data_IF_586279608493
#
_entry.id   IF_586279608493
#
_cell.length_a   1.000
_cell.length_b   1.000
_cell.length_c   1.000
_cell.angle_alpha   90.00
_cell.angle_beta   90.00
_cell.angle_gamma   90.00
#
_symmetry.space_group_name_H-M   'P 1'
#
loop_
_entity.id
_entity.type
_entity.pdbx_description
1 polymer ?
#
# COMPACT_ATOMS: atom_id res chain seq x y z
N UNK A 1 -14.20 28.72 -29.32
CA UNK A 1 -13.55 27.31 -30.15
C UNK A 1 -14.02 26.32 -29.65
N UNK A 2 -14.93 25.35 -30.29
CA UNK A 2 -15.77 24.21 -29.52
C UNK A 2 -14.97 23.40 -28.92
N UNK A 3 -15.49 23.77 -27.02
CA UNK A 3 -15.40 22.44 -26.52
C UNK A 3 -15.44 20.59 -26.70
N UNK A 4 -14.66 20.18 -27.47
CA UNK A 4 -14.83 18.52 -27.31
C UNK A 4 -14.96 18.06 -26.07
N UNK A 5 -16.15 17.75 -25.81
CA UNK A 5 -16.64 16.47 -24.75
C UNK A 5 -15.65 15.07 -24.80
N UNK A 6 -14.85 15.31 -24.18
CA UNK A 6 -14.23 13.79 -23.54
C UNK A 6 -15.13 13.05 -22.55
N UNK A 7 -15.14 11.95 -23.40
CA UNK A 7 -16.30 10.83 -23.30
C UNK A 7 -15.18 9.92 -21.86
N UNK A 8 -15.71 10.97 -20.75
CA UNK A 8 -15.10 9.65 -19.55
C UNK A 8 -15.37 8.40 -19.54
N UNK A 9 -14.41 7.09 -20.29
CA UNK A 9 -14.66 5.53 -19.85
C UNK A 9 -14.43 6.05 -18.41
N UNK A 10 -15.24 5.52 -17.74
CA UNK A 10 -15.33 5.17 -16.09
C UNK A 10 -14.58 3.51 -16.01
N UNK A 11 -13.58 4.12 -16.47
CA UNK A 11 -12.94 2.24 -15.90
C UNK A 11 -13.05 2.21 -13.99
N UNK A 12 -13.96 1.39 -13.75
CA UNK A 12 -13.75 1.09 -12.40
C UNK A 12 -12.39 0.90 -11.74
N UNK A 13 -12.50 1.82 -10.91
CA UNK A 13 -10.85 1.22 -9.83
C UNK A 13 -10.37 -0.06 -9.45
N UNK A 14 -9.90 -1.01 -9.68
CA UNK A 14 -9.74 -1.99 -8.73
C UNK A 14 -9.16 -1.66 -7.68
N UNK A 15 -9.65 -2.00 -6.82
CA UNK A 15 -9.17 -1.56 -5.24
C UNK A 15 -7.46 -2.41 -5.13
N UNK A 16 -6.87 -1.47 -5.42
CA UNK A 16 -4.89 -2.23 -4.31
C UNK A 16 -4.69 -2.15 -3.16
N UNK A 17 -6.17 -2.42 -2.43
CA UNK A 17 -5.89 -3.00 -0.97
C UNK A 17 -5.08 -4.26 -1.39
N UNK A 18 -4.10 -4.10 -0.35
CA UNK A 18 -2.86 -5.24 -0.95
C UNK A 18 -3.78 -6.39 -0.84
N UNK A 19 -3.80 -7.10 -1.34
CA UNK A 19 -4.20 -8.86 -1.99
C UNK A 19 -5.13 -8.31 -3.54
N UNK A 20 -4.04 -9.45 -3.89
CA UNK A 20 -4.62 -9.88 -5.56
C UNK A 20 -5.38 -9.61 -6.43
N UNK A 21 -4.68 -8.61 -7.48
CA UNK A 21 -5.48 -7.97 -9.06
C UNK A 21 -4.85 -9.82 -9.64
N UNK A 22 -6.38 -10.84 -9.61
CA UNK A 22 -6.12 -11.57 -10.88
C UNK A 22 -7.19 -10.35 -12.16
N UNK A 23 -5.66 -10.42 -12.68
CA UNK A 23 -6.84 -9.69 -14.35
C UNK A 23 -7.60 -10.68 -15.14
N UNK A 24 -8.48 -10.86 -15.00
CA UNK A 24 -9.14 -11.48 -15.58
C UNK A 24 -9.75 -10.70 -16.67
N UNK A 25 -9.06 -10.91 -17.92
CA UNK A 25 -9.50 -9.89 -19.07
C UNK A 25 -10.39 -10.91 -20.09
N UNK A 26 -11.40 -10.73 -19.58
CA UNK A 26 -12.89 -11.03 -20.57
C UNK A 26 -12.79 -11.97 -20.89
N UNK A 27 -13.88 -12.97 -21.37
CA UNK A 27 -15.17 -12.99 -22.16
C UNK A 27 -16.29 -13.59 -21.78
N UNK A 28 -17.62 -12.58 -22.05
CA UNK A 28 -18.43 -12.60 -22.12
C UNK A 28 -19.31 -13.72 -23.23
N UNK A 29 -19.25 -15.25 -22.40
CA UNK A 29 -20.28 -16.63 -22.69
C UNK A 29 -21.03 -16.74 -21.63
N UNK A 30 -22.58 -17.10 -22.00
CA UNK A 30 -23.70 -17.95 -21.02
C UNK A 30 -23.18 -19.30 -21.37
N UNK A 31 -22.92 -20.07 -20.54
CA UNK A 31 -23.21 -21.12 -19.61
C UNK A 31 -22.09 -22.39 -19.61
N UNK A 32 -22.66 -23.21 -18.61
CA UNK A 32 -22.30 -24.18 -18.50
C UNK A 32 -21.36 -24.42 -17.44
N UNK A 33 -21.16 -25.56 -16.28
CA UNK A 33 -20.24 -26.01 -15.65
C UNK A 33 -19.39 -25.00 -14.52
N UNK A 34 -19.89 -25.56 -13.78
CA UNK A 34 -19.04 -24.93 -12.07
C UNK A 34 -17.97 -25.86 -12.00
N UNK A 35 -16.40 -25.46 -12.58
CA UNK A 35 -15.65 -26.16 -12.32
C UNK A 35 -15.49 -25.77 -10.95
N UNK A 36 -15.43 -26.06 -9.72
CA UNK A 36 -15.10 -26.14 -8.39
C UNK A 36 -13.41 -26.39 -8.21
N UNK A 37 -12.14 -25.36 -8.67
CA UNK A 37 -11.19 -25.85 -8.82
C UNK A 37 -10.23 -25.83 -7.52
N UNK A 38 -9.44 -26.29 -7.31
CA UNK A 38 -8.83 -26.71 -6.03
C UNK A 38 -7.93 -25.22 -5.63
N UNK A 39 -8.33 -23.91 -5.46
CA UNK A 39 -7.38 -23.02 -4.65
C UNK A 39 -7.11 -23.07 -3.11
N UNK A 40 -8.10 -23.53 -2.62
CA UNK A 40 -7.10 -23.49 -1.37
C UNK A 40 -5.91 -24.52 -0.77
N UNK A 41 -5.83 -26.16 -1.75
CA UNK A 41 -4.71 -26.42 -1.59
C UNK A 41 -3.29 -26.06 -2.58
N UNK A 42 -3.04 -24.82 -3.30
CA UNK A 42 -2.30 -24.40 -3.91
C UNK A 42 -2.03 -22.70 -3.24
N UNK A 43 -2.89 -22.32 -2.19
CA UNK A 43 -2.48 -20.78 -1.34
C UNK A 43 -2.02 -22.10 0.07
N UNK A 44 -2.06 -22.96 0.39
CA UNK A 44 -0.78 -23.46 1.66
C UNK A 44 0.63 -23.69 1.13
N UNK A 45 0.69 -24.06 0.17
CA UNK A 45 2.37 -24.54 -0.46
C UNK A 45 2.91 -23.01 -0.95
N UNK A 46 2.90 -21.82 -0.34
CA UNK A 46 3.07 -20.44 -0.76
C UNK A 46 3.19 -19.48 0.60
N UNK A 47 2.51 -20.08 1.47
CA UNK A 47 2.87 -19.27 3.32
C UNK A 47 3.99 -19.78 3.28
N UNK A 48 4.07 -18.63 4.19
CA UNK A 48 5.62 -18.15 5.04
C UNK A 48 5.29 -17.77 6.03
N UNK A 49 6.57 -17.94 7.42
CA UNK A 49 6.09 -16.85 8.60
C UNK A 49 6.48 -14.99 8.22
N UNK A 50 5.16 -14.63 8.63
CA UNK A 50 5.57 -13.16 8.74
C UNK A 50 7.25 -12.78 8.75
N UNK A 51 7.76 -13.61 9.89
CA UNK A 51 8.98 -12.69 10.32
C UNK A 51 10.38 -12.93 9.59
N UNK A 52 9.85 -14.38 8.89
CA UNK A 52 11.11 -14.81 7.67
C UNK A 52 10.82 -13.71 6.59
N UNK A 53 9.36 -13.53 6.31
CA UNK A 53 9.35 -12.81 4.78
C UNK A 53 10.17 -11.11 4.74
N UNK A 54 10.47 -10.65 3.69
CA UNK A 54 11.53 -9.78 3.63
C UNK A 54 11.21 -9.37 2.07
N UNK A 55 9.94 -9.93 1.50
CA UNK A 55 9.53 -9.29 0.26
C UNK A 55 10.11 -10.22 -0.92
N UNK A 56 10.58 -11.55 -0.30
CA UNK A 56 11.15 -12.69 -1.12
C UNK A 56 10.34 -13.60 -1.77
N UNK A 57 10.69 -13.69 -3.17
CA UNK A 57 9.34 -14.19 -3.96
C UNK A 57 8.24 -13.94 -4.29
N UNK A 58 7.67 -12.77 -3.83
CA UNK A 58 6.85 -11.56 -4.20
C UNK A 58 6.76 -11.57 -6.08
N UNK A 59 5.96 -11.48 -6.50
CA UNK A 59 5.45 -11.85 -8.17
C UNK A 59 4.70 -11.01 -8.71
N UNK A 60 4.59 -10.50 -10.04
CA UNK A 60 3.29 -10.08 -10.44
C UNK A 60 3.23 -10.80 -11.48
N UNK A 61 1.88 -10.86 -11.56
CA UNK A 61 1.07 -11.77 -13.51
C UNK A 61 2.35 -10.90 -14.44
N UNK A 62 2.47 -12.10 -15.22
CA UNK A 62 3.42 -12.22 -16.33
C UNK A 62 4.70 -11.74 -16.86
N UNK A 63 5.42 -11.52 -15.45
CA UNK A 63 6.15 -10.76 -15.22
C UNK A 63 8.07 -12.16 -15.28
N UNK A 64 7.67 -13.16 -15.12
CA UNK A 64 8.84 -13.95 -15.75
C UNK A 64 9.71 -13.80 -16.54
N UNK A 65 9.60 -12.89 -17.63
CA UNK A 65 10.31 -12.93 -18.41
C UNK A 65 11.06 -11.41 -18.20
N UNK A 66 10.16 -9.98 -17.53
CA UNK A 66 10.77 -8.88 -17.96
C UNK A 66 11.72 -8.87 -16.57
N UNK A 67 11.43 -9.64 -15.23
CA UNK A 67 12.26 -9.94 -14.08
C UNK A 67 14.13 -10.16 -14.64
N UNK A 68 14.13 -10.76 -15.33
CA UNK A 68 15.20 -11.28 -15.76
C UNK A 68 15.77 -9.76 -16.44
N UNK A 69 15.22 -9.28 -17.67
CA UNK A 69 15.56 -7.87 -17.91
C UNK A 69 16.43 -7.05 -17.24
N UNK A 70 14.62 -6.81 -16.24
CA UNK A 70 14.61 -5.71 -14.94
C UNK A 70 15.89 -5.61 -13.99
N UNK A 71 16.51 -6.95 -13.74
CA UNK A 71 17.61 -7.09 -12.81
C UNK A 71 19.09 -7.41 -13.45
N UNK A 72 18.88 -7.20 -14.94
CA UNK A 72 19.92 -7.04 -15.88
C UNK A 72 19.98 -5.25 -15.77
N UNK A 73 18.90 -4.84 -15.77
CA UNK A 73 19.09 -3.28 -16.05
C UNK A 73 18.70 -2.37 -15.04
N UNK A 74 18.96 -2.60 -13.79
CA UNK A 74 18.21 -2.34 -12.15
C UNK A 74 19.01 -0.70 -12.52
N UNK A 75 20.53 -0.49 -12.26
CA UNK A 75 20.98 0.45 -12.48
C UNK A 75 20.05 1.50 -13.34
N UNK A 76 20.03 1.25 -14.65
CA UNK A 76 19.35 2.18 -15.77
C UNK A 76 17.62 2.29 -14.96
N UNK A 77 16.81 1.31 -14.64
CA UNK A 77 15.99 1.67 -14.07
C UNK A 77 15.46 2.39 -12.96
N UNK A 78 16.83 2.06 -11.72
CA UNK A 78 16.19 3.31 -10.54
C UNK A 78 17.21 4.55 -11.05
N UNK A 79 18.22 4.95 -11.80
CA UNK A 79 18.33 6.14 -12.01
C UNK A 79 16.76 6.78 -12.88
N UNK A 80 16.52 6.03 -14.14
CA UNK A 80 15.16 6.39 -14.56
C UNK A 80 13.86 6.61 -13.91
N UNK A 81 13.89 6.20 -12.75
CA UNK A 81 12.17 6.24 -12.06
C UNK A 81 12.82 7.48 -11.07
N UNK A 82 14.38 7.50 -10.61
CA UNK A 82 14.82 8.73 -9.43
C UNK A 82 13.87 9.86 -9.99
N UNK A 83 14.98 9.98 -11.67
CA UNK A 83 14.73 11.32 -12.42
C UNK A 83 13.35 11.59 -12.56
N UNK A 84 12.56 10.77 -12.83
CA UNK A 84 10.80 10.65 -12.97
C UNK A 84 9.90 11.43 -11.17
N UNK A 85 10.38 10.52 -10.63
CA UNK A 85 10.03 11.34 -8.76
C UNK A 85 10.39 12.73 -8.99
N UNK A 86 11.42 12.77 -9.51
CA UNK A 86 12.15 14.25 -9.34
C UNK A 86 11.13 15.58 -9.99
N UNK A 87 11.46 14.97 -11.42
CA UNK A 87 10.71 16.06 -12.16
C UNK A 87 9.32 15.94 -12.28
N UNK A 88 8.65 15.26 -11.84
CA UNK A 88 6.81 14.97 -12.15
C UNK A 88 6.67 15.21 -10.91
N UNK A 89 6.69 14.94 -9.90
CA UNK A 89 6.51 14.86 -8.28
C UNK A 89 7.08 15.49 -7.41
N UNK A 90 8.56 16.22 -7.59
CA UNK A 90 9.19 16.85 -6.74
C UNK A 90 9.39 16.40 -5.61
N UNK A 91 10.06 15.23 -5.64
CA UNK A 91 10.49 14.09 -4.58
C UNK A 91 11.44 13.38 -4.92
N UNK A 92 12.35 13.07 -4.02
CA UNK A 92 13.36 12.31 -3.64
C UNK A 92 13.34 10.90 -3.43
N UNK A 93 13.42 10.04 -4.18
CA UNK A 93 13.06 8.19 -3.79
C UNK A 93 14.12 7.81 -3.34
N UNK A 94 14.12 6.61 -3.08
CA UNK A 94 15.23 5.73 -2.23
C UNK A 94 14.04 4.31 -3.39
N UNK A 95 14.88 3.72 -4.42
CA UNK A 95 14.18 2.60 -4.49
C UNK A 95 15.02 1.36 -3.80
N UNK A 96 13.22 0.31 -3.58
CA UNK A 96 14.03 -0.24 -3.04
C UNK A 96 13.80 -2.19 -3.39
N UNK A 97 12.43 -2.38 -4.83
CA UNK A 97 12.39 -3.70 -5.16
C UNK A 97 11.88 -3.20 -6.15
N UNK A 98 12.64 -4.27 -7.55
CA UNK A 98 12.00 -3.88 -9.04
C UNK A 98 11.30 -5.28 -9.19
N UNK A 99 10.44 -5.31 -9.73
CA UNK A 99 9.61 -6.77 -9.96
C UNK A 99 8.74 -6.46 -10.75
N UNK A 100 9.53 -8.01 -12.10
CA UNK A 100 8.75 -7.66 -13.50
C UNK A 100 7.19 -8.11 -13.09
N UNK A 101 6.82 -7.30 -14.32
CA UNK A 101 5.40 -7.59 -14.11
C UNK A 101 4.90 -7.88 -16.30
N UNK A 102 4.06 -8.24 -16.48
CA UNK A 102 3.51 -8.22 -17.91
C UNK A 102 4.04 -6.82 -18.72
N UNK A 103 4.68 -6.83 -19.31
CA UNK A 103 5.64 -6.27 -20.26
C UNK A 103 6.01 -5.29 -20.03
N UNK A 104 6.33 -5.07 -18.52
CA UNK A 104 7.45 -3.67 -17.62
C UNK A 104 7.81 -4.34 -16.24
N UNK A 105 8.12 -3.22 -15.81
CA UNK A 105 8.48 -3.71 -14.11
C UNK A 105 8.22 -2.64 -13.31
N UNK A 106 7.52 -3.04 -12.09
CA UNK A 106 7.22 -2.17 -10.96
C UNK A 106 8.02 -2.19 -10.16
N UNK A 107 8.13 -0.69 -9.71
CA UNK A 107 9.41 -0.40 -9.19
C UNK A 107 9.05 0.49 -7.74
N UNK A 108 9.22 -0.26 -6.76
CA UNK A 108 9.00 -0.08 -5.51
C UNK A 108 10.14 1.04 -4.78
N UNK A 109 9.44 1.93 -4.12
CA UNK A 109 9.95 3.17 -4.13
C UNK A 109 9.59 3.90 -2.17
N UNK A 110 10.18 4.12 -1.39
CA UNK A 110 10.16 5.09 -0.66
C UNK A 110 10.67 6.56 -0.79
N UNK A 111 10.17 7.97 -0.32
CA UNK A 111 10.29 9.14 -0.43
C UNK A 111 11.87 9.47 0.86
N UNK A 112 12.25 10.26 0.30
CA UNK A 112 13.40 10.50 0.99
C UNK A 112 12.68 11.66 1.40
N UNK A 113 12.68 11.46 3.67
CA UNK A 113 12.39 12.71 4.66
C UNK A 113 10.60 12.85 3.96
N UNK A 114 10.53 13.86 4.24
CA UNK A 114 9.06 14.96 4.25
C UNK A 114 8.54 14.86 3.12
N UNK A 115 7.48 14.88 3.05
CA UNK A 115 6.33 13.50 3.32
C UNK A 115 6.69 11.92 3.33
N UNK A 116 7.17 11.27 4.13
CA UNK A 116 7.14 10.20 4.09
C UNK A 116 6.11 9.10 3.59
N UNK A 117 6.19 8.38 2.39
CA UNK A 117 5.48 7.08 2.07
C UNK A 117 5.91 5.88 0.82
N UNK A 118 5.62 5.01 0.87
CA UNK A 118 6.22 4.06 0.01
C UNK A 118 4.64 4.43 -0.96
N UNK A 119 5.55 4.06 -2.62
CA UNK A 119 4.34 3.68 -3.83
C UNK A 119 5.38 3.70 -4.69
N UNK A 120 4.77 2.57 -6.00
CA UNK A 120 5.36 2.50 -6.63
C UNK A 120 5.00 3.15 -8.36
N UNK A 121 5.82 2.52 -9.76
CA UNK A 121 5.70 3.40 -10.61
C UNK A 121 6.15 1.88 -11.60
N UNK A 122 5.64 2.43 -13.08
CA UNK A 122 6.00 0.88 -13.92
C UNK A 122 7.01 1.98 -14.91
N UNK A 123 7.82 0.72 -14.74
CA UNK A 123 8.93 0.93 -16.34
C UNK A 123 8.98 0.02 -17.55
N UNK A 124 8.50 0.33 -18.49
CA UNK A 124 8.29 -0.97 -19.82
C UNK A 124 8.66 -1.52 -19.90
N UNK A 125 8.91 -1.79 -20.75
CA UNK A 125 9.85 -2.93 -20.68
C UNK A 125 9.60 -4.22 -22.43
N UNK A 126 10.70 -3.86 -23.82
CA UNK A 126 10.24 -4.27 -24.68
C UNK A 126 11.56 -5.89 -24.70
N UNK A 127 10.55 -6.69 -24.35
CA UNK A 127 10.91 -8.05 -24.20
C UNK A 127 11.76 -8.40 -25.23
N UNK A 128 11.05 -8.44 -26.31
CA UNK A 128 11.71 -8.62 -28.00
C UNK A 128 12.93 -8.39 -28.19
N UNK A 129 13.44 -6.90 -28.23
CA UNK A 129 14.48 -6.16 -28.50
C UNK A 129 15.71 -6.16 -26.49
N UNK A 130 14.98 -6.89 -25.66
CA UNK A 130 15.49 -6.78 -24.43
C UNK A 130 15.66 -5.85 -24.00
N UNK A 131 14.87 -4.65 -24.15
CA UNK A 131 15.08 -3.17 -23.80
C UNK A 131 14.58 -2.60 -23.25
N UNK A 132 14.48 -2.31 -21.74
CA UNK A 132 14.29 -0.94 -20.78
C UNK A 132 13.89 0.23 -21.61
N UNK A 133 12.63 0.78 -21.52
CA UNK A 133 12.20 2.28 -22.03
C UNK A 133 11.82 3.07 -21.19
N UNK A 134 13.34 3.40 -20.34
CA UNK A 134 13.71 4.48 -19.72
C UNK A 134 13.05 5.95 -19.65
N UNK A 135 12.39 5.91 -20.81
CA UNK A 135 11.91 7.48 -21.20
C UNK A 135 10.74 7.19 -20.80
N UNK A 136 9.91 6.48 -20.69
CA UNK A 136 8.70 6.07 -20.73
C UNK A 136 8.12 5.63 -19.43
N UNK A 137 8.48 5.81 -17.98
CA UNK A 137 7.98 5.62 -16.98
C UNK A 137 6.75 6.26 -16.46
N UNK A 138 6.06 5.47 -16.12
CA UNK A 138 4.57 6.17 -15.86
C UNK A 138 4.25 5.57 -14.22
N UNK A 139 2.89 6.65 -13.65
CA UNK A 139 2.77 6.12 -12.99
C UNK A 139 1.06 5.84 -12.75
N UNK A 140 0.30 4.77 -12.07
CA UNK A 140 -1.12 4.70 -11.78
C UNK A 140 -1.66 5.45 -11.27
N UNK A 141 -2.79 6.17 -12.38
CA UNK A 141 -3.89 7.67 -11.90
C UNK A 141 -4.01 7.30 -10.43
N UNK A 142 -3.53 8.32 -9.37
CA UNK A 142 -4.29 8.25 -7.91
C UNK A 142 -2.90 7.32 -6.93
N UNK A 143 -2.14 6.56 -7.65
CA UNK A 143 -1.02 5.65 -6.96
C UNK A 143 -0.15 6.58 -6.22
N UNK A 144 0.16 7.44 -7.25
CA UNK A 144 1.65 8.87 -6.30
C UNK A 144 1.06 9.67 -5.82
N UNK A 145 -0.19 10.31 -5.79
CA UNK A 145 -0.79 11.75 -5.51
C UNK A 145 -1.43 10.91 -4.24
N UNK A 146 -1.93 9.74 -4.05
CA UNK A 146 -2.83 9.40 -2.71
C UNK A 146 -1.49 8.78 -1.75
N UNK A 147 -0.62 8.33 -2.13
CA UNK A 147 0.94 8.51 -1.21
C UNK A 147 1.72 9.53 -0.66
N UNK A 148 1.43 10.72 -1.53
CA UNK A 148 1.68 11.92 -1.17
C UNK A 148 0.68 12.53 -0.06
N UNK A 149 -0.26 12.37 -0.23
CA UNK A 149 -1.87 12.55 0.38
C UNK A 149 -1.26 12.29 1.99
N UNK A 150 -1.38 11.17 2.02
CA UNK A 150 -0.96 10.47 3.11
C UNK A 150 -0.11 10.52 4.12
N UNK A 151 1.07 10.75 3.42
CA UNK A 151 2.63 11.37 3.83
C UNK A 151 2.34 12.41 4.63
N UNK A 152 1.67 13.81 4.34
CA UNK A 152 1.38 14.67 4.11
C UNK A 152 0.37 14.48 5.43
N UNK A 153 -0.39 13.86 5.68
CA UNK A 153 -1.24 13.64 6.64
C UNK A 153 -0.57 13.03 7.47
N UNK A 154 0.44 11.85 7.64
CA UNK A 154 0.93 11.43 8.32
C UNK A 154 1.76 12.45 9.54
N UNK A 155 2.36 13.33 8.82
CA UNK A 155 3.00 14.63 8.98
C UNK A 155 2.25 15.52 9.71
N UNK A 156 1.49 15.77 9.24
CA UNK A 156 0.46 16.79 10.44
C UNK A 156 -0.30 16.28 11.69
N UNK A 157 -0.33 15.08 11.73
CA UNK A 157 -0.73 14.53 12.74
C UNK A 157 0.06 13.05 13.15
N UNK A 158 1.41 13.56 13.48
CA UNK A 158 2.57 12.87 14.25
C UNK A 158 2.31 12.64 15.51
N UNK A 159 2.14 13.53 16.47
CA UNK A 159 1.78 13.46 17.45
C UNK A 159 0.75 12.66 17.81
N UNK A 160 -0.37 12.43 17.06
CA UNK A 160 -1.81 11.67 17.27
C UNK A 160 -1.04 9.99 16.75
N UNK A 161 -0.87 10.32 16.06
CA UNK A 161 0.33 8.60 15.56
C UNK A 161 0.92 8.24 16.14
N UNK A 162 1.81 9.29 16.59
CA UNK A 162 2.52 8.80 17.93
C UNK A 162 2.01 8.14 19.39
N UNK A 163 0.77 7.92 19.76
CA UNK A 163 -0.29 7.55 20.21
C UNK A 163 -0.25 6.29 20.03
N UNK A 164 -0.65 5.91 18.62
CA UNK A 164 -1.12 4.78 18.14
C UNK A 164 0.30 3.68 18.05
N UNK A 165 1.47 4.26 17.86
CA UNK A 165 2.92 3.95 17.76
C UNK A 165 2.98 3.41 19.13
N UNK A 166 2.97 4.02 20.20
CA UNK A 166 3.34 3.86 21.37
C UNK A 166 2.90 3.18 21.85
N UNK A 167 1.32 2.74 21.20
CA UNK A 167 0.25 1.49 21.79
C UNK A 167 0.79 0.67 21.36
N UNK A 168 1.03 0.57 19.99
CA UNK A 168 1.18 -0.88 19.11
C UNK A 168 2.19 -1.51 19.68
N UNK A 169 3.08 -0.29 19.89
CA UNK A 169 4.84 -1.01 20.35
C UNK A 169 4.96 -2.05 21.84
N UNK A 170 4.15 -0.93 22.58
CA UNK A 170 3.63 -1.89 23.92
C UNK A 170 2.81 -3.26 23.90
N UNK A 171 1.57 -3.36 23.05
CA UNK A 171 1.06 -4.64 23.02
C UNK A 171 1.67 -5.68 22.31
N UNK A 172 2.62 -5.10 20.84
CA UNK A 172 3.97 -5.99 20.85
C UNK A 172 4.44 -6.91 21.76
N UNK A 173 4.62 -6.21 22.56
CA UNK A 173 5.71 -6.17 23.82
C UNK A 173 4.93 -7.27 24.87
N UNK A 174 3.95 -7.33 25.13
CA UNK A 174 2.78 -7.64 26.70
C UNK A 174 2.30 -8.69 25.85
N UNK A 175 1.62 -8.90 24.40
CA UNK A 175 1.14 -9.99 23.49
C UNK A 175 1.77 -10.39 22.61
N UNK A 176 1.80 -12.04 22.40
CA UNK A 176 2.31 -12.55 21.44
C UNK A 176 1.67 -12.04 20.05
N UNK A 177 1.51 -10.90 19.70
CA UNK A 177 1.76 -10.62 18.15
C UNK A 177 2.71 -9.44 18.09
N UNK A 178 2.98 -9.77 16.53
CA UNK A 178 3.99 -8.72 15.68
C UNK A 178 3.59 -8.22 14.24
N UNK A 179 4.81 -7.26 14.10
CA UNK A 179 4.19 -6.49 13.17
C UNK A 179 4.77 -7.34 11.72
N UNK A 180 4.41 -6.30 10.58
CA UNK A 180 5.42 -6.99 9.39
C UNK A 180 7.56 -6.57 9.70
N UNK A 181 8.16 -7.58 8.67
CA UNK A 181 9.48 -6.81 8.95
C UNK A 181 9.69 -5.55 7.93
N UNK A 182 10.08 -4.39 8.13
CA UNK A 182 10.77 -3.29 7.69
C UNK A 182 11.22 -3.39 6.33
N UNK A 183 11.92 -4.85 6.21
CA UNK A 183 12.23 -5.15 4.57
C UNK A 183 11.10 -5.41 3.71
N UNK A 184 10.04 -6.12 4.28
CA UNK A 184 8.92 -6.61 3.42
C UNK A 184 7.77 -5.00 3.00
N UNK A 185 8.03 -4.48 4.16
CA UNK A 185 7.29 -2.99 4.28
C UNK A 185 7.69 -2.22 2.72
N UNK A 186 9.51 -2.05 3.36
CA UNK A 186 10.24 -1.22 1.42
C UNK A 186 9.98 -2.00 0.01
N UNK A 187 9.97 -3.90 0.65
CA UNK A 187 10.03 -4.42 -1.00
C UNK A 187 8.78 -4.49 -1.60
N UNK A 188 7.45 -4.30 -0.53
CA UNK A 188 6.49 -4.87 -1.48
C UNK A 188 5.24 -4.41 -0.89
N UNK A 189 5.15 -3.31 -0.13
CA UNK A 189 4.18 -2.62 -0.03
C UNK A 189 4.17 -0.31 -0.14
N UNK A 190 2.75 -0.23 -0.64
CA UNK A 190 3.15 0.54 -1.73
C UNK A 190 2.14 1.50 -1.46
N UNK A 191 0.89 1.57 -0.54
CA UNK A 191 -0.58 2.22 -0.13
C UNK A 191 -0.30 3.31 0.71
N UNK A 192 1.08 4.31 0.68
CA UNK A 192 0.99 5.54 1.09
C UNK A 192 2.32 5.40 2.22
N UNK A 193 1.83 5.83 3.14
CA UNK A 193 2.71 6.02 4.38
C UNK A 193 2.61 4.67 5.29
N UNK A 194 3.43 4.15 5.72
CA UNK A 194 3.96 2.32 5.92
C UNK A 194 4.67 2.52 7.44
N UNK A 195 4.27 2.04 8.02
CA UNK A 195 4.95 1.42 9.37
C UNK A 195 4.86 -0.25 9.57
N UNK A 196 6.00 -0.47 10.62
CA UNK A 196 5.32 -2.12 10.37
C UNK A 196 4.10 -2.78 11.05
N UNK A 197 3.56 -1.91 11.43
CA UNK A 197 1.81 -2.28 12.20
C UNK A 197 1.15 -1.89 11.56
N UNK A 198 0.84 -0.48 10.63
CA UNK A 198 0.12 -0.37 10.14
C UNK A 198 0.20 0.68 8.59
N UNK A 199 -0.66 0.93 8.01
CA UNK A 199 -0.51 2.12 6.87
C UNK A 199 -1.31 2.71 6.28
N UNK A 200 -1.52 3.99 5.91
CA UNK A 200 -2.53 5.21 5.55
C UNK A 200 -2.79 5.29 4.07
N UNK A 201 -4.10 4.79 3.65
CA UNK A 201 -4.37 4.92 2.29
C UNK A 201 -5.57 6.27 2.51
N UNK A 202 -5.83 7.03 1.22
CA UNK A 202 -6.77 7.99 1.40
C UNK A 202 -7.45 7.51 -0.10
N UNK A 203 -8.69 7.89 -0.03
CA UNK A 203 -9.95 7.74 -1.10
C UNK A 203 -10.97 9.37 -1.41
N UNK A 204 -10.18 10.00 -1.92
CA UNK A 204 -10.73 11.28 -2.06
C UNK A 204 -10.31 12.55 -2.64
N UNK A 205 -11.03 12.81 -3.75
CA UNK A 205 -10.73 13.32 -4.86
C UNK A 205 -10.67 14.86 -3.89
N UNK A 206 -11.09 15.60 -3.14
CA UNK A 206 -10.63 16.27 -2.17
C UNK A 206 -9.30 16.50 -1.74
N UNK A 207 -8.44 15.69 -1.55
CA UNK A 207 -7.12 15.86 -1.37
C UNK A 207 -6.20 16.21 -3.07
N UNK A 208 -6.94 16.11 -4.44
CA UNK A 208 -6.32 16.85 -5.34
C UNK A 208 -5.76 18.12 -5.05
N UNK A 209 -6.62 18.59 -4.35
CA UNK A 209 -5.93 20.09 -3.99
C UNK A 209 -5.14 20.22 -2.62
N UNK A 210 -4.64 19.05 -2.29
CA UNK A 210 -3.64 18.96 -1.17
C UNK A 210 -2.37 18.62 -2.13
N UNK A 211 -2.25 17.62 -3.00
CA UNK A 211 -1.39 16.88 -3.67
C UNK A 211 -1.07 18.29 -4.99
N UNK A 212 -2.14 19.03 -5.48
CA UNK A 212 -1.32 20.17 -6.00
C UNK A 212 -0.88 21.41 -6.02
N UNK A 213 -0.96 21.66 -4.17
CA UNK A 213 -0.46 22.34 -3.24
C UNK A 213 1.24 22.15 -2.79
N UNK A 214 1.21 20.64 -2.93
CA UNK A 214 2.47 19.93 -2.77
C UNK A 214 3.50 20.07 -4.05
N UNK A 215 3.01 20.22 -5.02
CA UNK A 215 3.54 20.23 -6.27
C UNK A 215 4.10 21.83 -6.60
N UNK A 216 3.64 22.49 -5.74
CA UNK A 216 4.60 23.76 -6.19
C UNK A 216 4.65 24.39 -4.75
N UNK A 217 5.08 24.00 -3.68
CA UNK A 217 5.77 23.92 -2.70
C UNK A 217 6.14 22.63 -2.18
N UNK A 218 6.99 21.41 -2.24
CA UNK A 218 7.10 20.13 -1.21
C UNK A 218 7.64 20.62 -0.34
N UNK A 219 8.74 21.75 -0.10
CA UNK A 219 9.22 21.71 1.11
C UNK A 219 8.39 22.76 2.29
N UNK A 220 7.45 22.67 2.30
CA UNK A 220 5.98 23.51 3.10
C UNK A 220 6.79 22.62 4.89
N UNK A 221 6.46 23.20 5.56
CA UNK A 221 6.48 22.34 6.80
C UNK A 221 5.29 22.39 7.33
N UNK A 222 5.18 21.67 8.76
CA UNK A 222 4.25 20.83 9.38
C UNK A 222 3.10 22.00 9.30
N UNK A 223 3.16 22.62 10.11
CA UNK A 223 2.34 23.99 10.32
C UNK A 223 1.74 24.52 9.19
N UNK A 224 2.39 24.41 8.40
CA UNK A 224 2.02 25.25 6.89
C UNK A 224 0.88 23.80 6.44
N UNK A 225 1.34 22.77 6.27
CA UNK A 225 0.16 21.76 5.56
C UNK A 225 -0.88 21.52 6.63
N UNK A 226 -0.76 22.07 8.17
CA UNK A 226 -2.03 21.72 8.87
C UNK A 226 -2.80 22.92 8.36
N UNK A 227 -2.23 23.88 8.52
CA UNK A 227 -3.26 24.94 7.97
C UNK A 227 -4.08 24.54 6.67
N UNK A 228 -2.97 24.05 5.61
CA UNK A 228 -3.72 23.56 4.24
C UNK A 228 -4.92 22.33 4.72
N UNK A 229 -4.66 21.73 4.93
CA UNK A 229 -5.72 20.56 5.18
C UNK A 229 -7.48 21.30 6.04
N UNK A 230 -6.52 21.60 7.30
CA UNK A 230 -7.86 22.40 7.80
C UNK A 230 -8.64 23.58 7.03
N UNK A 231 -7.70 24.17 6.19
CA UNK A 231 -9.08 25.16 4.71
C UNK A 231 -9.06 24.07 4.13
N UNK A 232 -9.04 23.12 3.31
CA UNK A 232 -9.23 21.96 2.16
C UNK A 232 -10.52 21.42 2.97
N UNK A 233 -11.07 21.84 3.81
CA UNK A 233 -12.32 20.93 4.73
C UNK A 233 -12.62 19.68 4.08
N UNK A 234 -10.83 18.91 4.49
CA UNK A 234 -10.83 17.24 4.28
C UNK A 234 -11.84 16.52 5.29
N UNK A 235 -12.36 16.22 4.68
CA UNK A 235 -13.12 14.67 6.15
C UNK A 235 -12.19 14.02 6.38
N UNK A 236 -12.06 13.91 7.83
CA UNK A 236 -10.93 12.41 8.37
C UNK A 236 -11.83 11.64 8.03
N UNK A 237 -13.29 11.25 7.42
CA UNK A 237 -13.28 9.78 6.85
C UNK A 237 -12.90 9.54 5.70
N UNK A 238 -11.72 10.72 5.02
CA UNK A 238 -11.22 10.28 3.90
C UNK A 238 -9.59 9.76 4.14
N UNK A 239 -9.57 9.41 5.59
CA UNK A 239 -8.75 8.65 5.69
C UNK A 239 -8.62 7.59 6.54
N UNK A 240 -7.97 6.35 5.74
CA UNK A 240 -7.85 5.02 6.15
C UNK A 240 -6.81 4.25 6.51
N UNK A 241 -7.01 4.50 8.42
CA UNK A 241 -5.42 3.66 8.83
C UNK A 241 -5.79 2.59 8.93
N UNK A 242 -5.37 1.42 8.46
CA UNK A 242 -5.54 0.11 8.62
C UNK A 242 -4.22 -0.80 9.08
N UNK A 243 -4.23 -1.34 10.68
CA UNK A 243 -3.50 -2.42 11.10
C UNK A 243 -3.51 -3.31 11.52
N UNK A 244 -2.54 -4.08 10.62
CA UNK A 244 -1.87 -5.57 10.38
C UNK A 244 -1.26 -5.90 11.64
N UNK A 245 -1.74 -7.13 12.22
CA UNK A 245 -1.04 -7.61 13.36
C UNK A 245 -0.98 -9.14 12.91
N UNK A 246 0.00 -10.22 12.98
CA UNK A 246 0.02 -10.98 13.05
C UNK A 246 0.25 -12.01 14.35
N UNK A 247 -0.33 -13.37 14.57
CA UNK A 247 0.20 -14.02 15.70
C UNK A 247 2.22 -13.97 15.50
N UNK A 248 2.28 -14.28 16.96
CA UNK A 248 4.20 -14.41 17.18
C UNK A 248 4.69 -15.87 16.78
N UNK A 249 3.74 -16.60 17.22
CA UNK A 249 4.13 -18.46 16.85
C UNK A 249 3.40 -18.80 16.09
N UNK A 250 3.89 -19.24 15.06
CA UNK A 250 3.46 -20.58 13.68
C UNK A 250 2.38 -21.29 14.20
N UNK A 251 1.43 -21.73 13.21
CA UNK A 251 0.40 -22.52 13.71
C UNK A 251 -0.48 -22.22 15.02
N UNK A 252 -0.65 -20.65 15.09
CA UNK A 252 -1.21 -19.71 15.93
C UNK A 252 -2.64 -19.23 15.39
N UNK A 253 -3.91 -20.04 15.59
CA UNK A 253 -4.88 -19.15 15.53
C UNK A 253 -4.71 -17.35 16.23
N UNK A 254 -5.59 -16.94 15.38
CA UNK A 254 -5.45 -15.47 15.88
C UNK A 254 -6.26 -15.13 17.52
N UNK A 255 -5.87 -15.04 18.42
CA UNK A 255 -6.63 -14.63 19.69
C UNK A 255 -7.43 -13.83 19.94
N UNK A 256 -8.58 -14.28 20.04
CA UNK A 256 -9.96 -13.36 20.38
C UNK A 256 -9.57 -12.66 21.28
N UNK A 257 -9.69 -13.10 22.26
CA UNK A 257 -8.85 -12.22 23.34
C UNK A 257 -8.17 -10.68 23.38
N UNK A 258 -6.95 -11.18 22.82
CA UNK A 258 -5.90 -10.05 22.35
C UNK A 258 -6.74 -9.01 21.15
N UNK A 259 -7.45 -10.01 20.17
CA UNK A 259 -8.11 -9.07 19.04
C UNK A 259 -9.07 -7.91 19.96
N UNK A 260 -10.05 -8.01 20.15
CA UNK A 260 -11.34 -7.53 21.25
C UNK A 260 -10.23 -6.13 22.31
N UNK A 261 -9.57 -6.66 22.65
CA UNK A 261 -8.67 -5.85 24.06
C UNK A 261 -8.31 -4.85 22.74
N UNK A 262 -7.40 -5.15 21.83
CA UNK A 262 -7.10 -3.89 20.52
C UNK A 262 -8.03 -3.09 20.06
N UNK A 263 -9.04 -3.29 19.39
CA UNK A 263 -10.52 -2.99 19.17
C UNK A 263 -10.82 -2.10 20.55
N UNK A 264 -11.10 -2.77 21.46
CA UNK A 264 -12.17 -1.62 22.69
C UNK A 264 -10.60 -0.43 23.22
N UNK A 265 -9.31 -0.83 23.55
CA UNK A 265 -8.61 0.25 24.00
C UNK A 265 -8.44 1.31 22.03
N UNK A 266 -8.44 0.88 21.08
CA UNK A 266 -8.92 1.72 20.13
C UNK A 266 -10.20 2.90 20.20
N UNK A 267 -10.90 1.81 20.58
CA UNK A 267 -12.36 2.69 20.48
C UNK A 267 -12.35 4.06 21.63
N UNK A 268 -11.71 3.32 22.80
CA UNK A 268 -11.54 4.23 23.66
C UNK A 268 -10.79 5.00 23.88
N UNK A 269 -9.62 5.38 23.23
CA UNK A 269 -8.71 5.50 22.97
C UNK A 269 -8.54 7.33 22.64
N UNK A 270 -8.37 8.53 23.41
CA UNK A 270 -9.04 9.71 23.17
C UNK A 270 -7.77 10.65 22.02
N UNK A 271 -8.11 11.39 21.37
CA UNK A 271 -7.14 11.77 20.53
C UNK A 271 -5.90 11.49 19.56
N UNK A 272 -6.18 9.84 19.06
CA UNK A 272 -5.81 10.12 17.68
C UNK A 272 -6.08 10.22 16.69
N UNK A 273 -5.68 10.33 15.28
CA UNK A 273 -5.56 11.11 14.55
C UNK A 273 -6.98 10.98 14.08
N UNK A 274 -7.66 11.84 13.16
CA UNK A 274 -8.97 11.63 12.63
C UNK A 274 -8.95 11.10 11.82
N UNK A 275 -9.88 9.53 11.09
CA UNK A 275 -10.11 9.04 10.54
C UNK A 275 -10.78 7.87 10.84
N UNK A 276 -10.48 6.56 9.68
CA UNK A 276 -11.25 5.06 9.87
C UNK A 276 -10.19 4.24 9.85
N UNK A 277 -10.29 3.66 11.18
CA UNK A 277 -9.00 2.55 11.56
C UNK A 277 -10.18 1.34 11.25
N UNK A 278 -9.45 0.56 11.41
CA UNK A 278 -9.17 -0.96 11.04
C UNK A 278 -8.38 -1.74 11.32
N UNK A 279 -8.61 -3.03 11.97
CA UNK A 279 -7.68 -3.89 12.93
C UNK A 279 -8.23 -5.13 11.86
N UNK A 280 -6.66 -6.13 11.63
CA UNK A 280 -6.47 -6.69 11.73
C UNK A 280 -5.90 -8.33 12.40
N UNK A 281 -6.08 -8.87 12.60
CA UNK A 281 -5.16 -9.83 13.73
C UNK A 281 -5.28 -11.17 12.92
N UNK A 282 -4.14 -11.58 12.27
CA UNK A 282 -3.88 -12.84 11.35
C UNK A 282 -3.20 -14.01 12.45
N UNK A 283 -3.15 -15.16 11.70
CA UNK A 283 -2.25 -16.36 12.07
C UNK A 283 -0.69 -15.66 11.79
N UNK A 284 0.36 -16.83 11.97
CA UNK A 284 1.75 -15.65 11.45
C UNK A 284 1.92 -16.08 10.12
N UNK A 285 1.47 -15.94 8.95
CA UNK A 285 1.52 -16.90 7.91
C UNK A 285 1.74 -15.27 6.81
N UNK A 286 2.21 -15.19 5.44
CA UNK A 286 2.20 -14.38 4.82
C UNK A 286 2.48 -15.01 3.53
N UNK A 287 1.40 -15.01 2.48
CA UNK A 287 1.46 -15.54 1.24
C UNK A 287 2.96 -14.74 0.84
N UNK A 288 4.07 -15.15 0.09
CA UNK A 288 5.20 -15.13 0.05
C UNK A 288 5.09 -14.50 -1.25
N UNK A 289 4.28 -14.82 -2.52
CA UNK A 289 4.13 -14.15 -3.95
C UNK A 289 3.41 -13.04 -3.73
N UNK A 290 2.29 -13.11 -2.57
CA UNK A 290 1.25 -11.94 -3.07
C UNK A 290 1.70 -11.14 -1.96
N UNK A 291 2.83 -10.93 -0.96
CA UNK A 291 3.40 -10.04 0.01
C UNK A 291 2.12 -9.95 1.44
N UNK A 292 0.81 -10.17 1.35
CA UNK A 292 0.06 -9.93 2.25
C UNK A 292 -0.60 -11.30 3.05
N UNK A 293 -1.63 -11.41 3.64
CA UNK A 293 -2.68 -12.48 4.56
C UNK A 293 -3.71 -12.40 4.23
N UNK A 294 -4.49 -13.19 3.40
CA UNK A 294 -5.81 -13.46 3.35
C UNK A 294 -6.59 -14.63 3.81
N UNK A 295 -6.06 -15.00 4.97
CA UNK A 295 -6.28 -16.75 5.25
C UNK A 295 -8.00 -16.16 5.82
N UNK A 296 -8.68 -17.18 5.84
CA UNK A 296 -10.32 -16.96 6.59
C UNK A 296 -10.49 -17.10 7.76
N UNK A 297 -9.01 -17.46 8.30
CA UNK A 297 -9.20 -17.56 10.01
C UNK A 297 -8.88 -16.03 10.63
N UNK A 298 -8.50 -14.93 9.72
CA UNK A 298 -8.56 -13.62 10.22
C UNK A 298 -9.65 -12.89 10.88
N UNK A 299 -9.18 -12.29 12.19
CA UNK A 299 -9.85 -11.38 12.80
C UNK A 299 -9.93 -10.05 12.46
N UNK A 300 -11.37 -9.49 11.82
CA UNK A 300 -10.94 -8.43 11.55
C UNK A 300 -11.90 -7.17 12.29
N UNK A 301 -11.58 -6.08 11.97
CA UNK A 301 -13.09 -4.75 12.51
C UNK A 301 -12.36 -3.69 11.43
N UNK A 302 -13.09 -4.16 10.43
CA UNK A 302 -13.34 -3.48 8.64
C UNK A 302 -14.70 -3.16 8.08
N UNK A 303 -14.96 -3.25 7.29
CA UNK A 303 -16.05 -2.39 6.53
C UNK A 303 -16.89 -3.68 6.89
N UNK A 304 -18.18 -2.98 7.00
CA UNK A 304 -18.89 -1.26 7.38
C UNK A 304 -18.55 -0.86 8.60
N UNK A 305 -17.73 -1.73 9.32
CA UNK A 305 -17.54 -1.22 10.94
C UNK A 305 -16.30 -0.86 11.20
N UNK A 306 -15.98 0.16 10.99
CA UNK A 306 -15.23 1.03 11.27
C UNK A 306 -14.89 1.66 12.35
N UNK A 307 -13.96 1.55 13.12
CA UNK A 307 -13.14 2.73 14.24
C UNK A 307 -13.22 4.11 14.16
N UNK A 308 -14.34 4.77 13.82
CA UNK A 308 -14.01 6.16 13.86
C UNK A 308 -13.34 7.47 14.63
N UNK A 309 -12.92 8.13 14.66
CA UNK A 309 -12.30 9.21 15.08
C UNK A 309 -11.90 10.20 14.60
N UNK A 310 -12.26 11.76 15.64
CA UNK A 310 -12.54 12.95 15.22
C UNK A 310 -11.41 14.15 15.74
#
# INVERSE_FOLDING_TARGET
MKYKKIITLSIGIPILLGGCMNLDTGNHDKNGEKTVSNSHAQADQNLIRVQDYTGQGYELDGGQATAKIAKAHRGEIEKAVKKFFLEKYKTKVKVHNVVGALNAASVFVESEGEPHFHTYVVVPIDVKNDKVLTDKVWSQEGQVESAINSGIYAMVFDQELGKLDNYLAKTVKQEPVVGMRQEAVNNVMASGFHTVYYYITTFDDSLDKVYLKYLKNPNKNKEEWKREIKHSKIDPESFYITIHLYMKKPNTEPNKFIFNQIVKDLENMKGLAPGQYSVFLHDNTINKKAGSNSQENTLERSDPNYIMKD
#
